data_IF_252646148785
#
_entry.id   IF_252646148785
#
_cell.length_a   1.000
_cell.length_b   1.000
_cell.length_c   1.000
_cell.angle_alpha   90.00
_cell.angle_beta   90.00
_cell.angle_gamma   90.00
#
_symmetry.space_group_name_H-M   'P 1'
#
loop_
_entity.id
_entity.type
_entity.pdbx_description
1 polymer ?
#
# COMPACT_ATOMS: atom_id res chain seq x y z
N UNK A 1 15.13 0.51 -41.72
CA UNK A 1 15.38 0.37 -40.70
C UNK A 1 17.03 0.45 -40.03
N UNK A 2 17.14 1.23 -39.48
CA UNK A 2 18.76 1.22 -39.39
C UNK A 2 19.29 0.43 -38.57
N UNK A 3 20.47 -0.59 -38.89
CA UNK A 3 21.07 -1.62 -38.24
C UNK A 3 21.12 -1.54 -36.31
N UNK A 4 21.45 -0.02 -35.93
CA UNK A 4 21.19 0.97 -34.79
C UNK A 4 20.25 0.89 -33.93
N UNK A 5 19.20 0.95 -34.30
CA UNK A 5 18.06 0.89 -34.31
C UNK A 5 17.38 -0.56 -33.43
N UNK A 6 17.61 -1.60 -34.32
CA UNK A 6 17.37 -2.83 -34.21
C UNK A 6 18.40 -3.17 -32.96
N UNK A 7 19.30 -3.12 -33.05
CA UNK A 7 20.36 -3.19 -31.20
C UNK A 7 19.98 -2.52 -30.06
N UNK A 8 19.95 -1.11 -30.50
CA UNK A 8 18.73 -0.46 -29.24
C UNK A 8 17.59 -1.14 -28.88
N UNK A 9 16.57 -2.00 -29.63
CA UNK A 9 15.67 -1.98 -29.40
C UNK A 9 15.70 -3.14 -28.67
N UNK A 10 16.80 -4.42 -29.21
CA UNK A 10 17.19 -5.94 -28.30
C UNK A 10 17.76 -5.50 -26.94
N UNK A 11 18.65 -4.29 -26.62
CA UNK A 11 18.56 -4.28 -25.67
C UNK A 11 17.57 -3.52 -24.27
N UNK A 12 16.99 -2.96 -25.24
CA UNK A 12 15.76 -2.50 -24.38
C UNK A 12 15.20 -3.29 -24.16
N UNK A 13 14.41 -4.57 -25.13
CA UNK A 13 13.50 -5.60 -24.53
C UNK A 13 14.31 -6.36 -23.48
N UNK A 14 15.86 -6.60 -23.66
CA UNK A 14 16.73 -7.70 -22.54
C UNK A 14 16.56 -6.75 -21.59
N UNK A 15 16.30 -5.23 -21.31
CA UNK A 15 16.61 -4.87 -19.71
C UNK A 15 14.99 -5.20 -19.28
N UNK A 16 14.07 -4.50 -20.30
CA UNK A 16 12.64 -4.94 -19.93
C UNK A 16 12.56 -6.41 -19.25
N UNK A 17 12.42 -7.33 -19.65
CA UNK A 17 12.51 -8.59 -19.51
C UNK A 17 13.77 -9.22 -18.61
N UNK A 18 14.58 -8.29 -18.06
CA UNK A 18 15.62 -8.90 -17.04
C UNK A 18 14.91 -7.92 -15.64
N UNK A 19 14.48 -6.89 -16.04
CA UNK A 19 13.83 -6.48 -14.78
C UNK A 19 12.37 -7.01 -14.60
N UNK A 20 11.93 -7.86 -15.69
CA UNK A 20 10.35 -7.93 -14.88
C UNK A 20 10.58 -9.91 -14.53
N UNK A 21 12.26 -10.18 -14.94
CA UNK A 21 12.69 -11.74 -13.95
C UNK A 21 13.31 -11.34 -13.02
N UNK A 22 13.86 -10.77 -12.83
CA UNK A 22 13.56 -10.15 -11.13
C UNK A 22 12.74 -9.51 -10.45
N UNK A 23 11.62 -9.54 -10.96
CA UNK A 23 10.05 -9.18 -10.69
C UNK A 23 9.75 -10.55 -9.97
N UNK A 24 9.61 -11.80 -10.88
CA UNK A 24 9.30 -12.87 -10.15
C UNK A 24 9.76 -13.72 -9.07
N UNK A 25 11.01 -12.84 -8.82
CA UNK A 25 11.75 -13.66 -7.46
C UNK A 25 11.89 -12.35 -6.56
N UNK A 26 10.84 -12.40 -5.52
CA UNK A 26 10.92 -12.21 -4.22
C UNK A 26 12.23 -10.65 -3.71
N UNK A 27 11.27 -9.86 -3.61
CA UNK A 27 12.09 -8.30 -3.19
C UNK A 27 11.81 -7.11 -4.15
N UNK A 28 11.69 -5.85 -3.41
CA UNK A 28 12.27 -4.29 -3.80
C UNK A 28 11.83 -3.91 -5.03
N UNK A 29 10.30 -3.83 -5.11
CA UNK A 29 10.11 -2.77 -6.07
C UNK A 29 10.58 -1.06 -5.45
N UNK A 30 11.10 -0.75 -5.97
CA UNK A 30 11.88 0.99 -5.73
C UNK A 30 10.22 1.88 -6.25
N UNK A 31 9.51 2.58 -5.24
CA UNK A 31 8.39 3.32 -4.98
C UNK A 31 7.63 3.87 -6.39
N UNK A 32 8.57 4.45 -6.80
CA UNK A 32 8.48 5.14 -8.34
C UNK A 32 7.91 3.78 -9.77
N UNK A 33 8.66 2.38 -9.36
CA UNK A 33 8.34 1.71 -10.66
C UNK A 33 6.67 1.07 -10.38
N UNK A 34 6.78 0.68 -8.85
CA UNK A 34 5.44 0.02 -8.02
C UNK A 34 4.26 1.48 -8.66
N UNK A 35 4.20 2.18 -8.80
CA UNK A 35 3.29 3.10 -9.32
C UNK A 35 2.81 3.31 -10.79
N UNK A 36 3.99 3.35 -11.52
CA UNK A 36 4.12 3.41 -12.88
C UNK A 36 3.45 2.01 -13.50
N UNK A 37 4.09 0.86 -12.99
CA UNK A 37 3.18 -0.42 -13.08
C UNK A 37 2.03 -1.25 -12.73
N UNK A 38 1.55 -0.36 -11.77
CA UNK A 38 0.09 -0.46 -10.96
C UNK A 38 -0.83 -0.13 -11.97
N UNK A 39 -0.63 1.17 -12.33
CA UNK A 39 -1.20 1.86 -13.60
C UNK A 39 -1.31 1.50 -14.24
N UNK A 40 -0.31 0.50 -14.96
CA UNK A 40 -0.43 0.46 -16.19
C UNK A 40 -0.71 -0.49 -16.77
N UNK A 41 -0.34 -1.58 -15.70
CA UNK A 41 -0.76 -3.59 -15.51
C UNK A 41 -2.75 -3.60 -15.05
N UNK A 42 -2.66 -2.79 -14.01
CA UNK A 42 -3.83 -2.42 -13.27
C UNK A 42 -3.88 -3.94 -12.49
N UNK A 43 -2.38 -3.89 -11.80
CA UNK A 43 -1.85 -5.07 -10.72
C UNK A 43 -2.73 -4.33 -9.47
N UNK A 44 -3.40 -5.35 -8.19
CA UNK A 44 -4.03 -5.10 -7.46
C UNK A 44 -2.88 -4.73 -6.35
N UNK A 45 -3.38 -3.90 -5.61
CA UNK A 45 -2.37 -3.25 -4.95
C UNK A 45 -2.10 -4.86 -3.03
N UNK A 46 -0.94 -4.79 -3.14
CA UNK A 46 -0.37 -5.60 -1.95
C UNK A 46 0.38 -4.80 -0.77
N UNK A 47 0.02 -5.10 0.59
CA UNK A 47 0.78 -4.53 1.96
C UNK A 47 1.61 -5.63 2.28
N UNK A 48 2.87 -5.89 2.99
CA UNK A 48 3.75 -6.34 3.80
C UNK A 48 4.23 -5.79 5.19
N UNK A 49 3.61 -6.41 6.05
CA UNK A 49 3.97 -5.50 7.72
C UNK A 49 5.33 -6.93 8.09
N UNK A 50 6.27 -6.44 8.12
CA UNK A 50 7.57 -7.48 8.34
C UNK A 50 8.23 -6.34 8.69
N UNK A 51 9.24 -6.35 10.25
CA UNK A 51 8.50 -7.43 11.54
C UNK A 51 7.53 -6.67 12.09
N UNK A 52 6.12 -6.80 11.71
CA UNK A 52 5.19 -5.63 11.68
C UNK A 52 4.98 -4.31 11.97
N UNK A 53 4.13 -3.17 11.99
CA UNK A 53 4.30 -1.85 12.27
C UNK A 53 3.85 -1.50 13.38
N UNK A 54 4.10 -0.09 13.39
CA UNK A 54 2.90 0.58 14.38
C UNK A 54 1.74 1.03 13.43
N UNK A 55 0.51 1.37 14.47
CA UNK A 55 -0.71 2.25 13.12
C UNK A 55 0.12 3.51 12.72
N UNK A 56 0.57 4.20 13.41
CA UNK A 56 1.42 5.27 13.31
C UNK A 56 2.03 5.48 12.09
N UNK A 57 2.92 4.36 12.11
CA UNK A 57 3.75 4.39 10.58
C UNK A 57 2.77 3.83 9.24
N UNK A 58 2.07 2.76 9.95
CA UNK A 58 1.09 2.41 8.70
C UNK A 58 0.06 3.86 7.97
N UNK A 59 -0.49 4.36 9.05
CA UNK A 59 -1.45 5.34 8.78
C UNK A 59 -0.56 6.53 7.94
N UNK A 60 0.89 6.72 8.09
CA UNK A 60 1.47 7.80 7.36
C UNK A 60 1.58 7.42 5.72
N UNK A 61 2.61 6.13 6.07
CA UNK A 61 2.67 5.55 4.76
C UNK A 61 1.83 4.97 3.62
N UNK A 62 0.31 5.05 4.61
CA UNK A 62 -0.98 4.48 3.39
C UNK A 62 -1.32 6.03 2.88
N UNK A 63 -1.06 7.21 4.29
CA UNK A 63 -2.04 8.33 3.65
C UNK A 63 -0.66 9.25 2.42
N UNK A 64 0.24 8.37 2.21
CA UNK A 64 1.84 9.55 1.34
C UNK A 64 1.17 8.31 0.40
N UNK A 65 0.57 6.98 0.17
CA UNK A 65 0.08 6.51 -1.24
C UNK A 65 -0.94 7.04 -1.62
N UNK A 66 -1.83 7.09 -0.50
CA UNK A 66 -3.40 7.79 -1.61
C UNK A 66 -2.98 9.36 -1.68
N UNK A 67 -2.20 10.03 -1.44
CA UNK A 67 -2.19 11.16 -1.61
C UNK A 67 -3.52 12.11 -1.49
N UNK A 68 -3.82 13.06 -2.20
CA UNK A 68 -5.03 13.83 -2.13
C UNK A 68 -6.52 12.86 -1.90
N UNK A 69 -6.16 11.80 -2.18
CA UNK A 69 -7.41 10.86 -2.33
C UNK A 69 -8.01 10.39 -0.58
N UNK A 70 -7.04 10.27 0.33
CA UNK A 70 -7.50 9.65 1.55
C UNK A 70 -6.43 10.58 2.50
N UNK A 71 -7.28 10.66 3.99
CA UNK A 71 -5.90 11.03 4.91
C UNK A 71 -6.65 9.96 6.40
N UNK A 72 -5.14 10.00 6.57
CA UNK A 72 -5.66 8.47 7.41
C UNK A 72 -5.11 8.81 8.72
N UNK A 73 -6.13 9.42 9.94
CA UNK A 73 -5.95 9.95 11.61
C UNK A 73 -6.02 8.43 12.64
N UNK A 74 -5.56 8.73 13.71
CA UNK A 74 -5.58 7.82 14.35
C UNK A 74 -5.76 8.27 16.00
N UNK A 75 -6.20 8.05 17.07
CA UNK A 75 -6.18 7.97 19.08
C UNK A 75 -4.44 7.94 18.95
N UNK A 76 -3.96 8.77 19.92
CA UNK A 76 -2.81 8.62 20.37
C UNK A 76 -2.43 7.09 21.05
N UNK A 77 -3.28 6.48 21.78
CA UNK A 77 -3.18 4.78 22.05
C UNK A 77 -3.47 3.98 21.00
N UNK A 78 -4.29 4.32 19.85
CA UNK A 78 -3.89 3.55 18.76
C UNK A 78 -2.78 3.67 17.58
N UNK A 79 -2.37 4.76 18.05
CA UNK A 79 -0.76 4.79 17.24
C UNK A 79 0.36 3.99 17.42
N UNK A 80 0.54 3.52 19.05
CA UNK A 80 1.52 2.51 19.92
C UNK A 80 1.03 0.85 19.30
N UNK A 81 -0.20 0.47 18.69
CA UNK A 81 -0.57 -0.43 18.71
C UNK A 81 0.15 -1.12 17.04
N UNK A 82 0.57 -2.43 17.21
CA UNK A 82 1.15 -3.12 15.88
C UNK A 82 -0.18 -3.91 14.70
N UNK A 83 0.16 -3.41 13.94
CA UNK A 83 -0.75 -4.64 12.98
C UNK A 83 0.51 -5.60 12.71
N UNK A 84 -0.36 -6.60 12.89
CA UNK A 84 0.00 -8.15 13.05
C UNK A 84 1.28 -8.13 11.86
N UNK A 85 2.57 -8.50 11.83
CA UNK A 85 3.12 -9.47 10.96
C UNK A 85 2.57 -10.13 9.42
N UNK A 86 2.58 -10.14 8.16
CA UNK A 86 2.19 -10.72 7.50
C UNK A 86 2.05 -10.22 5.67
N UNK A 87 1.74 -11.12 4.69
CA UNK A 87 1.44 -10.66 3.43
C UNK A 87 -0.46 -10.54 3.59
N UNK A 88 -0.61 -9.50 3.28
CA UNK A 88 -2.30 -8.83 3.15
C UNK A 88 -2.30 -8.66 1.85
N UNK A 89 -3.22 -9.42 1.02
CA UNK A 89 -3.76 -9.98 0.05
C UNK A 89 -3.86 -8.52 -1.01
N UNK A 90 -4.01 -8.63 -2.10
CA UNK A 90 -4.14 -7.68 -3.24
C UNK A 90 -5.28 -7.24 -2.91
N UNK A 91 -6.00 -5.63 -2.97
CA UNK A 91 -7.10 -5.12 -3.11
C UNK A 91 -7.27 -3.91 -4.76
N UNK A 92 -8.43 -3.59 -5.25
CA UNK A 92 -8.45 -2.96 -6.34
C UNK A 92 -7.73 -1.37 -6.65
N UNK A 93 -8.03 -0.84 -4.78
CA UNK A 93 -7.33 0.52 -4.68
C UNK A 93 -6.76 0.48 -3.20
N UNK A 94 -5.89 1.32 -2.87
CA UNK A 94 -5.15 1.31 -1.64
C UNK A 94 -6.42 1.88 -0.46
N UNK A 95 -7.74 2.65 -0.50
CA UNK A 95 -8.44 2.52 -0.09
C UNK A 95 -8.74 0.99 0.71
N UNK A 96 -9.47 0.32 0.03
CA UNK A 96 -9.83 -1.27 0.45
C UNK A 96 -8.64 -1.88 0.78
N UNK A 97 -7.21 -2.05 0.56
CA UNK A 97 -6.44 -2.67 1.07
C UNK A 97 -6.29 -2.06 2.58
N UNK A 98 -5.79 -0.40 2.76
CA UNK A 98 -5.97 0.23 4.54
C UNK A 98 -7.03 -0.71 4.64
N UNK A 99 -8.89 -0.92 4.82
CA UNK A 99 -9.92 -1.25 5.03
C UNK A 99 -9.20 -2.77 5.33
N UNK A 100 -8.72 -3.20 4.88
CA UNK A 100 -8.77 -5.01 4.42
C UNK A 100 -7.68 -4.85 5.38
N UNK A 101 -6.66 -4.37 5.98
CA UNK A 101 -5.47 -4.73 6.77
C UNK A 101 -6.11 -4.28 8.61
N UNK A 102 -7.09 -3.20 8.37
CA UNK A 102 -7.80 -2.68 9.52
C UNK A 102 -8.65 -4.00 9.74
N UNK A 103 -9.57 -4.44 9.36
CA UNK A 103 -10.27 -6.03 9.66
C UNK A 103 -9.45 -6.54 9.68
N UNK A 104 -8.43 -7.27 9.33
CA UNK A 104 -7.54 -8.28 10.08
C UNK A 104 -6.92 -7.80 11.65
N UNK A 105 -6.79 -6.52 11.55
CA UNK A 105 -6.51 -6.23 13.00
C UNK A 105 -7.75 -5.90 13.99
N UNK A 106 -9.07 -6.04 13.73
CA UNK A 106 -9.67 -5.24 14.43
C UNK A 106 -10.41 -5.74 16.06
N UNK A 107 -9.35 -7.22 16.26
CA UNK A 107 -9.61 -7.36 17.84
C UNK A 107 -8.73 -6.44 18.85
N UNK A 108 -8.06 -5.47 17.85
CA UNK A 108 -7.16 -4.28 18.86
C UNK A 108 -7.70 -3.08 18.40
N UNK A 109 -8.11 -3.07 16.69
CA UNK A 109 -8.37 -1.63 16.35
C UNK A 109 -10.23 -1.67 15.96
N UNK A 110 -10.64 -0.36 15.71
CA UNK A 110 -12.02 0.00 15.40
C UNK A 110 -10.83 1.17 13.96
N UNK A 111 -12.38 1.41 13.32
CA UNK A 111 -12.35 2.30 12.58
C UNK A 111 -13.68 2.61 12.02
N UNK A 112 -13.01 4.39 11.62
CA UNK A 112 -14.03 5.10 11.18
C UNK A 112 -14.04 5.45 9.41
N UNK A 113 -14.92 5.35 8.80
CA UNK A 113 -14.33 6.06 7.31
C UNK A 113 -15.47 7.32 7.27
N UNK A 114 -15.16 8.47 6.73
CA UNK A 114 -15.82 9.50 6.15
C UNK A 114 -15.47 9.54 4.73
N UNK A 115 -16.51 9.62 3.81
CA UNK A 115 -16.00 9.40 2.16
C UNK A 115 -16.36 11.26 1.94
N UNK A 116 -17.21 11.46 2.43
CA UNK A 116 -17.19 13.12 1.83
C UNK A 116 -15.84 13.69 2.81
N UNK A 117 -15.55 13.54 3.65
CA UNK A 117 -14.07 14.48 4.55
C UNK A 117 -13.07 13.91 3.69
N UNK A 118 -12.78 12.42 2.66
CA UNK A 118 -12.44 11.32 2.56
C UNK A 118 -11.24 11.07 3.89
N UNK A 119 -11.39 10.83 4.92
CA UNK A 119 -10.34 10.07 5.52
C UNK A 119 -11.11 9.41 6.37
N UNK A 120 -10.00 8.47 7.13
CA UNK A 120 -10.08 7.08 7.36
C UNK A 120 -9.30 7.32 9.23
N UNK A 121 -10.42 7.13 10.31
CA UNK A 121 -9.67 7.28 11.65
C UNK A 121 -9.51 5.86 12.17
N UNK A 122 -8.42 5.66 13.19
CA UNK A 122 -8.25 4.56 13.66
C UNK A 122 -7.92 4.68 14.93
N UNK A 123 -9.17 3.94 15.94
CA UNK A 123 -9.05 3.85 17.20
C UNK A 123 -9.13 2.64 18.01
N UNK A 124 -8.75 2.51 19.42
CA UNK A 124 -8.75 0.93 19.97
C UNK A 124 -10.16 0.62 19.55
N UNK A 125 -10.19 -0.65 19.89
CA UNK A 125 -11.65 -1.31 19.78
C UNK A 125 -12.50 -1.24 21.05
N UNK A 126 -11.66 -0.61 22.28
CA UNK A 126 -12.05 -0.28 23.31
C UNK A 126 -13.23 1.21 23.55
N UNK A 127 -12.57 2.02 22.26
CA UNK A 127 -12.82 3.89 22.34
C UNK A 127 -13.84 3.50 21.84
N UNK A 128 -14.66 4.61 21.87
CA UNK A 128 -15.70 5.30 20.77
C UNK A 128 -15.08 5.98 20.04
N UNK A 129 -15.36 5.74 18.60
CA UNK A 129 -14.48 5.88 17.38
C UNK A 129 -15.38 6.83 16.61
N UNK A 130 -15.65 7.65 16.73
CA UNK A 130 -16.40 9.24 16.30
C UNK A 130 -15.62 9.78 14.74
N UNK A 131 -16.66 10.34 14.11
CA UNK A 131 -16.09 11.16 13.18
C UNK A 131 -16.24 12.81 13.60
N UNK A 132 -14.94 12.92 13.19
CA UNK A 132 -14.63 14.56 13.55
C UNK A 132 -15.13 15.47 12.56
#
# INVERSE_FOLDING_TARGET
MSKLAKSFLKLLIGAIVGSLLTYSLDYYVFPFWERILAISLGKPYVYKAEPGITVERFANDMTKRMGSRYIITFTPKAAQVQIGPGKYKARKDWRNLVLYVLERNAGNLRYVVDDHKRYIHICLSTETCKKE
#
